data_IF_593036723957
#
_entry.id   IF_593036723957
#
_cell.length_a   1.000
_cell.length_b   1.000
_cell.length_c   1.000
_cell.angle_alpha   90.00
_cell.angle_beta   90.00
_cell.angle_gamma   90.00
#
_symmetry.space_group_name_H-M   'P 1'
#
loop_
_entity.id
_entity.type
_entity.pdbx_description
1 polymer ?
2 non-polymer ?
3 water ?
#
# COMPACT_ATOMS: atom_id res chain seq x y z
N UNK A 1 -26.38 24.98 -8.79
CA UNK A 1 -25.09 25.60 -8.45
C UNK A 1 -24.50 26.14 -9.75
N UNK A 2 -24.10 27.43 -9.80
CA UNK A 2 -23.44 27.99 -11.02
C UNK A 2 -22.06 27.36 -11.29
N UNK A 3 -21.48 27.65 -12.45
CA UNK A 3 -20.21 27.06 -12.89
C UNK A 3 -19.03 27.37 -11.99
N UNK A 4 -18.91 28.63 -11.55
CA UNK A 4 -17.77 28.98 -10.70
C UNK A 4 -17.88 28.26 -9.32
N UNK A 5 -19.10 28.10 -8.81
CA UNK A 5 -19.29 27.41 -7.53
C UNK A 5 -19.04 25.88 -7.65
N UNK A 6 -19.47 25.25 -8.77
CA UNK A 6 -19.18 23.82 -9.07
C UNK A 6 -17.68 23.61 -9.11
N UNK A 7 -16.97 24.50 -9.82
CA UNK A 7 -15.47 24.40 -9.89
C UNK A 7 -14.82 24.49 -8.51
N UNK A 8 -15.32 25.41 -7.67
CA UNK A 8 -14.78 25.59 -6.32
C UNK A 8 -15.09 24.36 -5.46
N UNK A 9 -16.21 23.71 -5.75
CA UNK A 9 -16.58 22.52 -4.96
C UNK A 9 -15.60 21.37 -5.31
N UNK A 10 -15.38 21.17 -6.61
CA UNK A 10 -14.38 20.18 -7.06
C UNK A 10 -12.99 20.46 -6.47
N UNK A 11 -12.51 21.70 -6.55
CA UNK A 11 -11.20 22.04 -6.00
C UNK A 11 -11.12 21.83 -4.47
N UNK A 12 -12.23 22.04 -3.77
CA UNK A 12 -12.27 21.79 -2.32
C UNK A 12 -11.94 20.31 -1.99
N UNK A 13 -12.53 19.38 -2.74
CA UNK A 13 -12.25 17.97 -2.45
C UNK A 13 -10.79 17.65 -2.81
N UNK A 14 -10.33 18.21 -3.94
CA UNK A 14 -8.94 17.99 -4.39
C UNK A 14 -7.97 18.50 -3.34
N UNK A 15 -8.29 19.68 -2.81
CA UNK A 15 -7.46 20.30 -1.82
C UNK A 15 -7.39 19.47 -0.53
N UNK A 16 -8.52 18.86 -0.15
CA UNK A 16 -8.53 17.98 1.04
C UNK A 16 -7.56 16.79 0.86
N UNK A 17 -7.57 16.22 -0.36
CA UNK A 17 -6.57 15.13 -0.68
C UNK A 17 -5.11 15.63 -0.66
N UNK A 18 -4.87 16.79 -1.24
CA UNK A 18 -3.54 17.43 -1.25
C UNK A 18 -3.02 17.61 0.20
N UNK A 19 -3.88 18.14 1.06
CA UNK A 19 -3.47 18.36 2.46
C UNK A 19 -3.07 17.08 3.16
N UNK A 20 -3.84 15.99 2.92
CA UNK A 20 -3.51 14.67 3.54
C UNK A 20 -2.12 14.19 3.07
N UNK A 21 -1.82 14.40 1.80
CA UNK A 21 -0.51 14.01 1.27
C UNK A 21 0.60 14.87 1.91
N UNK A 22 0.38 16.19 1.95
CA UNK A 22 1.32 17.11 2.64
C UNK A 22 1.65 16.68 4.08
N UNK A 23 0.63 16.27 4.83
CA UNK A 23 0.73 15.83 6.25
C UNK A 23 1.73 14.71 6.36
N UNK A 24 1.68 13.79 5.37
CA UNK A 24 2.58 12.64 5.36
C UNK A 24 4.01 13.02 4.98
N UNK A 25 4.18 13.84 3.94
CA UNK A 25 5.52 14.33 3.51
C UNK A 25 6.18 15.12 4.68
N UNK A 26 5.38 15.81 5.49
CA UNK A 26 5.91 16.59 6.62
C UNK A 26 6.22 15.73 7.84
N UNK A 27 5.93 14.44 7.80
CA UNK A 27 6.13 13.57 8.98
C UNK A 27 7.51 12.86 8.95
N UNK A 28 7.95 12.24 10.06
CA UNK A 28 9.33 11.73 10.08
C UNK A 28 9.59 10.52 9.16
N UNK A 29 8.53 9.72 8.90
CA UNK A 29 8.63 8.47 8.11
C UNK A 29 9.73 7.56 8.67
N UNK A 30 9.84 7.46 10.02
CA UNK A 30 11.02 6.76 10.63
C UNK A 30 11.23 5.33 10.16
N UNK A 31 10.14 4.58 10.02
CA UNK A 31 10.24 3.14 9.71
C UNK A 31 10.49 2.88 8.20
N UNK A 32 10.54 3.94 7.39
CA UNK A 32 10.76 3.75 5.95
C UNK A 32 12.09 3.24 5.50
N UNK A 33 13.12 3.56 6.29
CA UNK A 33 14.44 3.10 5.98
C UNK A 33 14.46 1.57 6.15
N UNK A 34 13.88 1.10 7.27
CA UNK A 34 13.73 -0.36 7.52
C UNK A 34 12.88 -1.00 6.44
N UNK A 35 11.82 -0.29 6.05
CA UNK A 35 10.96 -0.84 4.99
C UNK A 35 11.77 -1.11 3.70
N UNK A 36 12.59 -0.14 3.29
CA UNK A 36 13.41 -0.28 2.06
C UNK A 36 14.34 -1.49 2.20
N UNK A 37 14.97 -1.60 3.37
CA UNK A 37 15.90 -2.70 3.58
C UNK A 37 15.29 -4.07 3.46
N UNK A 38 14.11 -4.24 4.08
CA UNK A 38 13.38 -5.51 4.01
C UNK A 38 13.04 -5.82 2.56
N UNK A 39 12.58 -4.80 1.83
CA UNK A 39 12.13 -5.01 0.41
C UNK A 39 13.31 -5.31 -0.50
N UNK A 40 14.46 -4.68 -0.23
CA UNK A 40 15.69 -5.01 -0.98
C UNK A 40 16.19 -6.44 -0.71
N UNK A 41 15.94 -6.96 0.48
CA UNK A 41 16.36 -8.29 0.87
C UNK A 41 15.46 -9.39 0.26
N UNK A 42 14.26 -9.03 -0.24
CA UNK A 42 13.33 -10.01 -0.80
C UNK A 42 13.91 -10.79 -1.98
N UNK A 43 14.04 -12.10 -1.83
CA UNK A 43 14.50 -12.97 -2.90
C UNK A 43 13.38 -13.54 -3.76
N UNK A 44 12.12 -13.32 -3.34
CA UNK A 44 10.96 -13.83 -4.05
C UNK A 44 10.21 -12.63 -4.64
N UNK A 45 8.89 -12.67 -4.54
CA UNK A 45 8.02 -11.58 -4.99
C UNK A 45 7.48 -10.80 -3.77
N UNK A 46 7.16 -9.52 -3.96
CA UNK A 46 6.49 -8.71 -2.95
C UNK A 46 5.00 -8.93 -3.28
N UNK A 47 4.27 -9.49 -2.34
CA UNK A 47 2.86 -9.86 -2.58
C UNK A 47 2.01 -8.85 -1.82
N UNK A 48 1.15 -8.12 -2.55
CA UNK A 48 0.32 -7.08 -1.92
C UNK A 48 -1.05 -7.74 -1.70
N UNK A 49 -1.62 -7.54 -0.51
CA UNK A 49 -2.96 -8.08 -0.19
C UNK A 49 -3.82 -6.92 0.29
N UNK A 50 -5.04 -6.84 -0.24
CA UNK A 50 -5.99 -5.80 0.21
C UNK A 50 -7.39 -6.17 -0.29
N UNK A 51 -8.40 -5.45 0.21
CA UNK A 51 -9.78 -5.56 -0.30
C UNK A 51 -10.36 -4.16 -0.38
N UNK A 52 -11.51 -4.01 -1.02
CA UNK A 52 -12.13 -2.67 -1.15
C UNK A 52 -11.19 -1.70 -1.84
N UNK A 53 -11.28 -0.40 -1.46
CA UNK A 53 -10.51 0.64 -2.19
C UNK A 53 -9.02 0.46 -2.00
N UNK A 54 -8.60 0.05 -0.80
CA UNK A 54 -7.19 -0.28 -0.50
C UNK A 54 -6.69 -1.36 -1.42
N UNK A 55 -7.56 -2.34 -1.66
CA UNK A 55 -7.23 -3.45 -2.56
C UNK A 55 -6.96 -2.99 -4.00
N UNK A 56 -7.75 -2.04 -4.47
CA UNK A 56 -7.48 -1.51 -5.85
C UNK A 56 -6.18 -0.74 -5.88
N UNK A 57 -5.95 0.11 -4.88
CA UNK A 57 -4.59 0.76 -4.75
C UNK A 57 -3.45 -0.32 -4.66
N UNK A 58 -3.71 -1.40 -3.90
CA UNK A 58 -2.69 -2.50 -3.77
C UNK A 58 -2.42 -3.11 -5.15
N UNK A 59 -3.46 -3.25 -5.99
CA UNK A 59 -3.25 -3.73 -7.35
C UNK A 59 -2.34 -2.79 -8.18
N UNK A 60 -2.58 -1.46 -8.06
CA UNK A 60 -1.77 -0.47 -8.77
C UNK A 60 -0.32 -0.56 -8.24
N UNK A 61 -0.14 -0.65 -6.91
CA UNK A 61 1.24 -0.69 -6.38
C UNK A 61 1.98 -1.92 -6.80
N UNK A 62 1.32 -3.07 -6.82
CA UNK A 62 2.02 -4.30 -7.28
C UNK A 62 2.50 -4.11 -8.72
N UNK A 63 1.62 -3.53 -9.56
CA UNK A 63 1.97 -3.29 -10.99
C UNK A 63 3.18 -2.31 -11.12
N UNK A 64 3.13 -1.24 -10.35
CA UNK A 64 4.18 -0.23 -10.36
C UNK A 64 5.51 -0.81 -9.85
N UNK A 65 5.45 -1.58 -8.76
CA UNK A 65 6.67 -2.27 -8.30
C UNK A 65 7.27 -3.11 -9.41
N UNK A 66 6.46 -4.00 -10.02
CA UNK A 66 6.94 -4.91 -11.07
C UNK A 66 7.52 -4.18 -12.29
N UNK A 67 6.84 -3.13 -12.71
CA UNK A 67 7.20 -2.42 -13.95
C UNK A 67 8.50 -1.64 -13.75
N UNK A 68 8.86 -1.42 -12.49
CA UNK A 68 10.09 -0.68 -12.12
C UNK A 68 11.16 -1.53 -11.48
N UNK A 69 11.03 -2.86 -11.60
CA UNK A 69 12.13 -3.80 -11.32
C UNK A 69 12.05 -4.54 -10.01
N UNK A 70 10.92 -4.47 -9.30
CA UNK A 70 10.74 -5.24 -8.05
C UNK A 70 9.58 -6.24 -8.30
N UNK A 71 9.90 -7.52 -8.57
CA UNK A 71 8.87 -8.50 -8.90
C UNK A 71 7.82 -8.51 -7.76
N UNK A 72 6.57 -8.40 -8.18
CA UNK A 72 5.43 -8.15 -7.24
C UNK A 72 4.12 -8.54 -7.89
N UNK A 73 3.13 -9.02 -7.14
CA UNK A 73 1.80 -9.21 -7.71
C UNK A 73 0.78 -9.06 -6.58
N UNK A 74 -0.49 -8.98 -6.96
CA UNK A 74 -1.58 -8.71 -6.01
C UNK A 74 -2.38 -9.98 -5.77
N UNK A 75 -2.79 -10.19 -4.50
CA UNK A 75 -3.72 -11.24 -4.08
C UNK A 75 -4.83 -10.57 -3.32
N UNK A 76 -6.05 -10.70 -3.82
CA UNK A 76 -7.20 -10.12 -3.12
C UNK A 76 -7.43 -10.82 -1.76
N UNK A 77 -7.76 -10.04 -0.72
CA UNK A 77 -7.76 -10.60 0.64
C UNK A 77 -8.79 -11.71 0.83
N UNK A 78 -9.96 -11.57 0.18
CA UNK A 78 -10.95 -12.67 0.20
C UNK A 78 -10.47 -13.88 -0.58
N UNK A 79 -10.00 -13.65 -1.79
CA UNK A 79 -9.54 -14.79 -2.60
C UNK A 79 -8.41 -15.56 -1.86
N UNK A 80 -7.60 -14.85 -1.07
CA UNK A 80 -6.48 -15.44 -0.29
C UNK A 80 -7.05 -16.59 0.55
N UNK A 81 -8.16 -16.35 1.24
CA UNK A 81 -8.69 -17.42 2.17
C UNK A 81 -9.56 -18.45 1.42
N UNK A 82 -9.73 -18.25 0.12
CA UNK A 82 -10.36 -19.26 -0.77
C UNK A 82 -9.31 -19.97 -1.61
N UNK A 83 -8.06 -20.07 -1.12
CA UNK A 83 -7.07 -20.82 -1.84
C UNK A 83 -5.88 -20.03 -2.32
N UNK A 84 -6.05 -18.71 -2.55
CA UNK A 84 -4.97 -17.96 -3.21
C UNK A 84 -3.79 -17.73 -2.25
N UNK A 85 -3.95 -18.02 -0.95
CA UNK A 85 -2.74 -18.08 -0.09
C UNK A 85 -1.65 -19.04 -0.65
N UNK A 86 -2.07 -20.04 -1.46
CA UNK A 86 -1.15 -20.92 -2.15
C UNK A 86 -0.25 -20.23 -3.15
N UNK A 87 -0.60 -18.98 -3.52
CA UNK A 87 0.30 -18.20 -4.39
C UNK A 87 1.58 -17.70 -3.71
N UNK A 88 1.58 -17.64 -2.38
CA UNK A 88 2.65 -17.04 -1.56
C UNK A 88 3.61 -18.18 -1.21
N UNK A 89 4.88 -18.06 -1.56
CA UNK A 89 5.86 -19.12 -1.26
C UNK A 89 6.92 -18.60 -0.29
N UNK A 90 7.77 -19.49 0.26
CA UNK A 90 8.65 -19.13 1.40
C UNK A 90 9.46 -17.82 1.27
N UNK A 91 10.05 -17.56 0.11
CA UNK A 91 10.88 -16.32 -0.07
C UNK A 91 10.07 -15.02 -0.33
N UNK A 92 8.74 -15.13 -0.46
CA UNK A 92 7.91 -13.95 -0.73
C UNK A 92 7.74 -13.06 0.52
N UNK A 93 7.69 -11.74 0.33
CA UNK A 93 7.42 -10.83 1.45
C UNK A 93 6.00 -10.33 1.17
N UNK A 94 5.20 -10.12 2.22
CA UNK A 94 3.77 -9.76 2.08
C UNK A 94 3.53 -8.37 2.64
N UNK A 95 2.89 -7.51 1.85
CA UNK A 95 2.44 -6.20 2.33
C UNK A 95 0.94 -6.25 2.36
N UNK A 96 0.37 -6.08 3.54
CA UNK A 96 -1.09 -6.08 3.75
C UNK A 96 -1.55 -4.65 3.99
N UNK A 97 -2.48 -4.17 3.17
CA UNK A 97 -2.93 -2.77 3.20
C UNK A 97 -4.34 -2.70 3.81
N UNK A 98 -4.51 -1.94 4.90
CA UNK A 98 -5.83 -1.69 5.49
C UNK A 98 -5.80 -0.34 6.21
N UNK A 99 -6.65 0.63 5.85
CA UNK A 99 -6.48 1.94 6.47
C UNK A 99 -6.77 1.83 7.98
N UNK A 100 -7.88 1.20 8.35
CA UNK A 100 -8.17 1.07 9.79
C UNK A 100 -7.21 0.08 10.50
N UNK A 101 -6.69 -0.91 9.75
CA UNK A 101 -5.93 -2.03 10.33
C UNK A 101 -6.85 -2.97 11.07
N UNK A 102 -8.16 -2.84 10.84
CA UNK A 102 -9.16 -3.78 11.47
C UNK A 102 -9.99 -4.56 10.47
N UNK A 103 -9.68 -4.39 9.17
CA UNK A 103 -10.58 -4.94 8.13
C UNK A 103 -10.71 -6.42 8.31
N UNK A 104 -11.93 -6.96 8.49
CA UNK A 104 -12.05 -8.37 8.86
C UNK A 104 -11.40 -9.32 7.86
N UNK A 105 -11.63 -9.05 6.55
CA UNK A 105 -11.02 -9.94 5.50
C UNK A 105 -9.52 -9.98 5.60
N UNK A 106 -8.88 -8.86 5.95
CA UNK A 106 -7.41 -8.86 6.00
C UNK A 106 -6.94 -9.61 7.26
N UNK A 107 -7.57 -9.32 8.39
CA UNK A 107 -7.22 -10.11 9.62
C UNK A 107 -7.38 -11.63 9.46
N UNK A 108 -8.36 -12.06 8.67
CA UNK A 108 -8.64 -13.51 8.42
C UNK A 108 -7.49 -14.23 7.69
N UNK A 109 -6.60 -13.48 7.05
CA UNK A 109 -5.45 -14.09 6.37
C UNK A 109 -4.36 -14.45 7.36
N UNK A 110 -4.39 -13.84 8.56
CA UNK A 110 -3.19 -13.83 9.37
C UNK A 110 -2.85 -15.22 10.04
N UNK A 111 -3.87 -15.98 10.51
CA UNK A 111 -3.44 -17.25 11.11
C UNK A 111 -2.65 -18.14 10.10
N UNK A 112 -3.13 -18.27 8.83
CA UNK A 112 -2.37 -19.00 7.82
C UNK A 112 -1.01 -18.37 7.52
N UNK A 113 -0.95 -17.05 7.34
CA UNK A 113 0.33 -16.43 7.00
C UNK A 113 1.37 -16.61 8.14
N UNK A 114 0.90 -16.65 9.39
CA UNK A 114 1.80 -16.95 10.53
C UNK A 114 2.36 -18.38 10.44
N UNK A 115 1.50 -19.36 10.14
CA UNK A 115 1.96 -20.71 9.89
C UNK A 115 2.91 -20.83 8.71
N UNK A 116 2.65 -20.08 7.64
CA UNK A 116 3.48 -20.11 6.42
C UNK A 116 4.84 -19.46 6.63
N UNK A 117 4.92 -18.50 7.59
CA UNK A 117 6.22 -17.93 8.07
C UNK A 117 6.76 -16.72 7.36
N UNK A 118 6.05 -16.25 6.33
CA UNK A 118 6.56 -15.11 5.58
C UNK A 118 6.67 -13.83 6.42
N UNK A 119 7.64 -12.99 6.06
CA UNK A 119 7.76 -11.66 6.68
C UNK A 119 6.54 -10.82 6.22
N UNK A 120 5.84 -10.24 7.19
CA UNK A 120 4.59 -9.48 6.98
C UNK A 120 4.80 -8.03 7.29
N UNK A 121 4.40 -7.18 6.34
CA UNK A 121 4.48 -5.71 6.46
C UNK A 121 3.05 -5.20 6.39
N UNK A 122 2.67 -4.24 7.28
CA UNK A 122 1.36 -3.62 7.16
C UNK A 122 1.49 -2.15 6.83
N UNK A 123 0.55 -1.66 6.00
CA UNK A 123 0.36 -0.21 5.78
C UNK A 123 -1.00 0.10 6.39
N UNK A 124 -1.02 0.83 7.51
CA UNK A 124 -2.29 1.17 8.17
C UNK A 124 -2.18 2.56 8.75
N UNK A 125 -3.29 3.10 9.26
CA UNK A 125 -3.23 4.45 9.88
C UNK A 125 -2.71 4.43 11.32
N UNK A 126 -2.42 3.26 11.92
CA UNK A 126 -2.08 3.21 13.38
C UNK A 126 -1.26 2.01 13.70
N UNK A 127 -0.09 2.25 14.30
CA UNK A 127 0.69 1.12 14.84
C UNK A 127 -0.10 0.25 15.87
N UNK A 128 -1.15 0.82 16.49
CA UNK A 128 -1.94 0.09 17.51
C UNK A 128 -3.00 -0.81 16.92
N UNK A 129 -3.20 -0.73 15.60
CA UNK A 129 -4.27 -1.55 15.00
C UNK A 129 -3.97 -3.07 15.12
N UNK A 130 -5.02 -3.89 15.01
CA UNK A 130 -4.84 -5.37 15.07
C UNK A 130 -3.86 -5.84 14.03
N UNK A 131 -4.00 -5.32 12.81
CA UNK A 131 -3.13 -5.77 11.73
C UNK A 131 -1.69 -5.38 11.97
N UNK A 132 -1.48 -4.13 12.38
CA UNK A 132 -0.12 -3.60 12.59
C UNK A 132 0.59 -4.42 13.69
N UNK A 133 -0.16 -4.73 14.75
CA UNK A 133 0.43 -5.51 15.87
C UNK A 133 0.79 -6.97 15.48
N UNK A 134 0.04 -7.55 14.53
CA UNK A 134 0.32 -8.87 14.05
C UNK A 134 1.39 -8.97 13.02
N UNK A 135 1.82 -7.86 12.42
CA UNK A 135 2.84 -7.91 11.40
C UNK A 135 4.26 -7.81 11.96
N UNK A 136 5.24 -8.20 11.15
CA UNK A 136 6.65 -8.00 11.51
C UNK A 136 7.11 -6.57 11.47
N UNK A 137 6.62 -5.81 10.47
CA UNK A 137 6.99 -4.41 10.30
C UNK A 137 5.69 -3.64 10.07
N UNK A 138 5.34 -2.79 11.02
CA UNK A 138 4.22 -1.88 10.86
C UNK A 138 4.69 -0.51 10.31
N UNK A 139 4.09 -0.10 9.19
CA UNK A 139 4.31 1.22 8.61
C UNK A 139 3.06 2.04 8.85
N UNK A 140 3.21 3.17 9.56
CA UNK A 140 2.01 3.93 9.95
C UNK A 140 1.88 5.08 8.97
N UNK A 141 0.72 5.19 8.33
CA UNK A 141 0.47 6.22 7.32
C UNK A 141 -0.81 6.91 7.83
N UNK A 142 -0.66 7.91 8.73
CA UNK A 142 -1.87 8.44 9.38
C UNK A 142 -2.67 9.28 8.38
N UNK A 143 -3.97 9.24 8.53
CA UNK A 143 -4.88 9.97 7.67
C UNK A 143 -5.94 10.49 8.65
N UNK A 144 -6.00 11.80 8.84
CA UNK A 144 -6.97 12.43 9.80
C UNK A 144 -8.45 12.28 9.44
N UNK A 145 -8.77 12.47 8.16
CA UNK A 145 -10.17 12.54 7.72
C UNK A 145 -10.23 12.16 6.24
N UNK A 146 -11.31 11.52 5.80
CA UNK A 146 -11.60 11.40 4.33
C UNK A 146 -12.12 12.72 3.76
N UNK A 147 -12.13 12.88 2.42
CA UNK A 147 -12.42 14.17 1.80
C UNK A 147 -13.89 14.57 1.83
N UNK A 148 -14.81 13.61 2.02
CA UNK A 148 -16.28 13.93 1.98
C UNK A 148 -16.75 14.54 3.32
N UNK A 149 -17.91 15.21 3.34
CA UNK A 149 -18.40 15.84 4.59
C UNK A 149 -18.52 14.87 5.79
N UNK A 150 -19.01 13.66 5.54
CA UNK A 150 -19.14 12.67 6.62
C UNK A 150 -17.90 11.82 6.88
N UNK A 151 -16.89 11.99 6.02
CA UNK A 151 -15.59 11.30 6.25
C UNK A 151 -15.71 9.79 6.03
N UNK A 152 -16.63 9.39 5.14
CA UNK A 152 -16.89 7.96 4.92
C UNK A 152 -16.21 7.31 3.72
N UNK A 153 -15.94 8.10 2.68
CA UNK A 153 -15.49 7.52 1.40
C UNK A 153 -13.95 7.57 1.30
N UNK A 154 -13.27 6.39 1.13
CA UNK A 154 -11.81 6.42 0.95
C UNK A 154 -11.41 7.32 -0.22
N UNK A 155 -10.59 8.32 0.07
CA UNK A 155 -10.30 9.38 -0.91
C UNK A 155 -8.94 9.93 -0.44
N UNK A 156 -8.90 10.66 0.69
CA UNK A 156 -7.61 10.97 1.29
C UNK A 156 -6.78 9.71 1.59
N UNK A 157 -7.38 8.67 2.21
CA UNK A 157 -6.58 7.50 2.59
C UNK A 157 -6.03 6.72 1.37
N UNK A 158 -6.89 6.43 0.39
CA UNK A 158 -6.41 5.70 -0.80
C UNK A 158 -5.36 6.51 -1.57
N UNK A 159 -5.53 7.84 -1.67
CA UNK A 159 -4.54 8.64 -2.37
C UNK A 159 -3.20 8.69 -1.63
N UNK A 160 -3.24 8.84 -0.30
CA UNK A 160 -2.01 8.89 0.44
C UNK A 160 -1.22 7.58 0.29
N UNK A 161 -1.91 6.44 0.41
CA UNK A 161 -1.24 5.12 0.24
C UNK A 161 -0.65 4.97 -1.15
N UNK A 162 -1.37 5.47 -2.15
CA UNK A 162 -0.84 5.40 -3.52
C UNK A 162 0.46 6.21 -3.66
N UNK A 163 0.46 7.41 -3.12
CA UNK A 163 1.64 8.29 -3.25
C UNK A 163 2.81 7.67 -2.50
N UNK A 164 2.56 7.19 -1.28
CA UNK A 164 3.61 6.59 -0.45
C UNK A 164 4.20 5.35 -1.18
N UNK A 165 3.32 4.45 -1.61
CA UNK A 165 3.75 3.24 -2.33
C UNK A 165 4.50 3.51 -3.63
N UNK A 166 4.03 4.49 -4.43
CA UNK A 166 4.74 4.86 -5.67
C UNK A 166 6.20 5.29 -5.31
N UNK A 167 6.31 6.11 -4.25
CA UNK A 167 7.65 6.62 -3.89
C UNK A 167 8.56 5.51 -3.43
N UNK A 168 8.02 4.55 -2.66
CA UNK A 168 8.79 3.38 -2.22
C UNK A 168 9.26 2.60 -3.47
N UNK A 169 8.35 2.35 -4.43
CA UNK A 169 8.71 1.67 -5.67
C UNK A 169 9.84 2.40 -6.41
N UNK A 170 9.70 3.72 -6.56
CA UNK A 170 10.68 4.49 -7.35
C UNK A 170 12.03 4.56 -6.62
N UNK A 171 12.00 4.62 -5.30
CA UNK A 171 13.27 4.55 -4.55
C UNK A 171 13.97 3.19 -4.73
N UNK A 172 13.23 2.07 -4.60
CA UNK A 172 13.82 0.72 -4.79
C UNK A 172 14.42 0.66 -6.19
N UNK A 173 13.67 1.23 -7.15
CA UNK A 173 14.08 1.16 -8.57
C UNK A 173 15.42 1.92 -8.78
N UNK A 174 15.47 3.17 -8.31
CA UNK A 174 16.69 3.96 -8.38
C UNK A 174 17.84 3.27 -7.67
N UNK A 175 17.59 2.76 -6.46
CA UNK A 175 18.66 2.10 -5.69
C UNK A 175 19.23 0.87 -6.39
N UNK A 176 18.42 0.11 -7.10
CA UNK A 176 18.92 -1.09 -7.77
C UNK A 176 19.45 -0.82 -9.19
N UNK A 177 19.48 0.44 -9.60
CA UNK A 177 20.00 0.84 -10.91
C UNK A 177 19.20 0.27 -12.06
N UNK A 178 17.87 0.29 -11.90
CA UNK A 178 16.96 -0.08 -12.96
C UNK A 178 17.13 0.87 -14.17
N UNK A 179 17.16 0.34 -15.40
CA UNK A 179 17.51 1.20 -16.57
C UNK A 179 16.34 1.48 -17.51
N UNK A 180 16.54 2.42 -18.45
CA UNK A 180 15.59 2.62 -19.58
C UNK A 180 15.38 1.33 -20.36
N UNK A 181 16.46 0.58 -20.63
CA UNK A 181 16.38 -0.67 -21.40
C UNK A 181 15.50 -1.71 -20.64
N UNK A 182 15.65 -1.80 -19.31
CA UNK A 182 14.84 -2.76 -18.48
C UNK A 182 13.36 -2.33 -18.52
N UNK A 183 13.12 -1.02 -18.41
CA UNK A 183 11.74 -0.47 -18.53
C UNK A 183 11.12 -0.89 -19.88
N UNK A 184 11.91 -0.76 -20.97
CA UNK A 184 11.47 -1.12 -22.30
C UNK A 184 11.18 -2.61 -22.49
N UNK A 185 11.93 -3.46 -21.78
CA UNK A 185 11.75 -4.92 -21.82
C UNK A 185 10.34 -5.28 -21.30
N UNK A 186 9.96 -4.63 -20.18
CA UNK A 186 8.63 -4.92 -19.60
C UNK A 186 7.52 -4.10 -20.19
N UNK A 187 7.85 -3.07 -20.99
CA UNK A 187 6.83 -2.17 -21.53
C UNK A 187 7.18 -1.93 -23.02
N UNK A 188 7.11 -2.97 -23.89
CA UNK A 188 7.70 -2.93 -25.28
C UNK A 188 6.94 -2.12 -26.33
X LIG B 1 -13.62 -21.71 -3.36
X LIG B 1 -12.64 -20.87 -4.13
X LIG B 1 -14.80 -21.76 -4.27
X LIG B 1 -13.02 -23.07 -3.11
X LIG B 1 -14.08 -21.22 -1.98
#
# INVERSE_FOLDING_TARGET
MNNTDLIHLIKHFMHNELKAVEEVIDSPLSEFANLIKVLQSCQGKVVFIGVGKSGIIARKLAATFASTGTPSFFVHGTEAVHGDLGMVAKDDVVILISNSGETAEILATLPSLKKMGNYLISFTRSHHSSLAISCDLSVEIPVKSEADNLGLAPSCSSTVVLVVGDAVALALSELKKFTRADFGLYHPGGALGIKANS
SO4 S O1 O2 O3 O4
#
